data_IF_811310520784
#
_entry.id   IF_811310520784
#
_cell.length_a   1.000
_cell.length_b   1.000
_cell.length_c   1.000
_cell.angle_alpha   90.00
_cell.angle_beta   90.00
_cell.angle_gamma   90.00
#
_symmetry.space_group_name_H-M   'P 1'
#
loop_
_entity.id
_entity.type
_entity.pdbx_description
1 polymer ?
#
# COMPACT_ATOMS: atom_id res chain seq x y z
N UNK A 1 -15.10 -2.08 12.97
CA UNK A 1 -14.68 -0.72 12.82
C UNK A 1 -15.21 0.19 11.55
N UNK A 2 -15.25 1.12 11.84
CA UNK A 2 -15.89 1.73 10.98
C UNK A 2 -15.04 2.66 9.41
N UNK A 3 -15.46 2.55 8.40
CA UNK A 3 -14.37 2.53 7.12
C UNK A 3 -13.75 4.19 7.49
N UNK A 4 -14.46 5.30 7.74
CA UNK A 4 -13.67 6.43 8.42
C UNK A 4 -12.70 6.03 9.30
N UNK A 5 -12.94 5.46 10.55
CA UNK A 5 -11.73 5.55 11.33
C UNK A 5 -10.79 4.15 10.52
N UNK A 6 -11.33 3.33 9.58
CA UNK A 6 -10.12 2.73 8.67
C UNK A 6 -9.09 3.59 8.12
N UNK A 7 -9.89 4.44 7.40
CA UNK A 7 -8.82 5.08 6.28
C UNK A 7 -7.95 6.05 7.11
N UNK A 8 -8.74 6.57 8.54
CA UNK A 8 -7.35 7.29 9.25
C UNK A 8 -6.33 7.00 9.73
N UNK A 9 -6.88 5.56 10.41
CA UNK A 9 -5.40 4.75 11.02
C UNK A 9 -4.81 4.25 9.64
N UNK A 10 -4.72 3.73 8.28
CA UNK A 10 -4.29 3.50 7.28
C UNK A 10 -3.25 4.83 7.19
N UNK A 11 -4.13 5.72 6.71
CA UNK A 11 -3.73 7.39 6.39
C UNK A 11 -2.40 7.66 7.40
N UNK A 12 -2.53 7.58 8.36
CA UNK A 12 -1.80 7.47 10.07
C UNK A 12 -0.74 6.69 9.67
N UNK A 13 -0.97 5.42 9.47
CA UNK A 13 0.49 4.54 9.27
C UNK A 13 1.54 5.02 7.81
N UNK A 14 0.66 5.69 7.08
CA UNK A 14 1.43 5.83 5.67
C UNK A 14 1.48 7.09 5.59
N UNK A 15 1.28 7.83 7.07
CA UNK A 15 1.85 9.47 6.70
C UNK A 15 2.87 9.96 5.72
N UNK A 16 4.04 9.37 6.01
CA UNK A 16 5.25 9.40 5.01
C UNK A 16 5.22 9.14 3.43
N UNK A 17 4.48 8.53 3.21
CA UNK A 17 4.15 8.51 1.67
C UNK A 17 4.62 9.60 0.86
N UNK A 18 5.10 10.10 -0.43
CA UNK A 18 4.91 10.99 -1.43
C UNK A 18 3.66 10.83 -1.99
N UNK A 19 3.60 12.30 -2.33
CA UNK A 19 2.23 12.75 -3.24
C UNK A 19 1.80 11.83 -4.61
N UNK A 20 2.89 10.91 -4.91
CA UNK A 20 2.02 10.18 -6.03
C UNK A 20 1.68 8.71 -5.51
N UNK A 21 2.25 8.27 -4.31
CA UNK A 21 2.44 7.38 -3.42
C UNK A 21 0.83 7.54 -2.82
N UNK A 22 1.03 8.30 -2.29
CA UNK A 22 -0.71 9.12 -1.28
C UNK A 22 -1.76 8.85 -2.69
N UNK A 23 -1.42 9.56 -3.65
CA UNK A 23 -2.85 9.48 -4.65
C UNK A 23 -3.44 8.03 -5.11
N UNK A 24 -2.25 7.58 -5.18
CA UNK A 24 -2.47 5.81 -5.55
C UNK A 24 -3.11 5.19 -3.63
N UNK A 25 -2.76 5.55 -3.03
CA UNK A 25 -3.20 4.73 -1.91
C UNK A 25 -4.78 5.79 -1.33
N UNK A 26 -5.30 6.53 -1.73
CA UNK A 26 -6.47 7.15 -1.91
C UNK A 26 -7.52 6.64 -2.87
N UNK A 27 -7.32 6.32 -3.97
CA UNK A 27 -7.69 5.53 -5.24
C UNK A 27 -8.17 4.27 -4.67
N UNK A 28 -7.39 3.81 -4.22
CA UNK A 28 -6.99 2.49 -3.80
C UNK A 28 -8.54 2.32 -2.30
N UNK A 29 -8.57 3.26 -1.60
CA UNK A 29 -9.09 3.26 -0.77
C UNK A 29 -10.57 3.53 -0.79
N UNK A 30 -10.83 4.33 -1.98
CA UNK A 30 -12.06 4.60 -2.70
C UNK A 30 -12.93 3.51 -3.60
N UNK A 31 -12.16 2.81 -4.37
CA UNK A 31 -12.65 1.75 -5.21
C UNK A 31 -12.68 0.55 -4.27
N UNK A 32 -11.70 0.31 -2.86
CA UNK A 32 -12.32 -0.81 -2.26
C UNK A 32 -13.62 -0.87 -1.87
N UNK A 33 -14.20 0.02 -1.74
CA UNK A 33 -15.40 0.11 -1.48
C UNK A 33 -16.76 -0.63 -2.12
N UNK A 34 -16.02 -1.07 -3.03
CA UNK A 34 -17.52 -2.18 -4.31
C UNK A 34 -16.85 -3.55 -4.04
N UNK A 35 -16.03 -4.02 -3.99
CA UNK A 35 -15.61 -5.63 -4.47
C UNK A 35 -15.21 -6.33 -3.21
N UNK A 36 -14.76 -5.99 -2.29
CA UNK A 36 -13.24 -6.79 -1.69
C UNK A 36 -14.26 -7.13 0.31
N UNK A 37 -14.02 -7.99 0.15
CA UNK A 37 -14.66 -8.43 1.64
C UNK A 37 -13.17 -7.93 2.68
N UNK A 38 -13.09 -6.88 2.55
CA UNK A 38 -12.02 -5.98 3.43
C UNK A 38 -12.49 -6.15 4.87
N UNK A 39 -11.73 -6.90 5.74
CA UNK A 39 -11.41 -6.88 7.01
C UNK A 39 -10.96 -5.71 7.49
N UNK A 40 -12.07 -4.50 7.46
CA UNK A 40 -12.00 -3.27 8.01
C UNK A 40 -10.95 -3.16 9.91
N UNK A 41 -11.13 -4.17 10.34
CA UNK A 41 -10.64 -4.05 11.92
C UNK A 41 -8.87 -4.77 11.66
N UNK A 42 -8.43 -4.77 10.41
CA UNK A 42 -6.99 -4.89 9.87
C UNK A 42 -6.23 -3.87 9.23
N UNK A 43 -6.03 -2.26 10.03
CA UNK A 43 -5.28 -1.47 8.93
C UNK A 43 -4.09 -1.10 8.94
N UNK A 44 -3.01 -1.81 9.69
CA UNK A 44 -2.02 -1.97 9.72
C UNK A 44 -1.78 -3.08 8.51
N UNK A 45 -2.33 -4.45 8.66
CA UNK A 45 -2.03 -5.49 7.47
C UNK A 45 -2.44 -4.83 5.98
N UNK A 46 -3.30 -4.05 6.15
CA UNK A 46 -3.54 -3.45 5.03
C UNK A 46 -2.35 -2.59 4.69
N UNK A 47 -1.72 -1.43 5.57
CA UNK A 47 -0.59 -0.44 5.52
C UNK A 47 0.59 -1.70 4.47
N UNK A 48 1.02 -2.79 5.72
CA UNK A 48 1.98 -3.52 5.19
C UNK A 48 2.23 -4.35 3.97
N UNK A 49 0.70 -4.42 3.47
CA UNK A 49 0.48 -4.55 2.34
C UNK A 49 0.36 -4.08 1.23
N UNK A 50 -0.10 -2.92 1.52
CA UNK A 50 0.19 -1.58 0.25
C UNK A 50 1.53 -1.78 0.10
N UNK A 51 2.60 -1.21 1.04
CA UNK A 51 3.72 -0.69 0.98
C UNK A 51 4.47 -2.42 0.14
N UNK A 52 4.19 -3.28 0.91
CA UNK A 52 5.02 -4.52 -0.18
C UNK A 52 4.62 -4.47 -1.47
N UNK A 53 3.58 -4.31 -1.97
CA UNK A 53 3.25 -4.34 -3.58
C UNK A 53 3.36 -2.13 -3.98
N UNK A 54 3.70 -1.61 -3.36
CA UNK A 54 3.54 -0.44 -4.44
C UNK A 54 4.52 0.62 -3.90
N UNK A 55 5.34 0.00 -2.60
CA UNK A 55 6.07 1.29 -1.87
C UNK A 55 7.78 0.60 -2.23
N UNK A 56 7.67 -0.64 -1.22
CA UNK A 56 8.50 -1.62 -1.44
C UNK A 56 8.66 -2.92 -2.49
N UNK A 57 7.78 -2.76 -3.25
CA UNK A 57 7.92 -3.19 -4.44
C UNK A 57 9.47 -3.55 -4.82
N UNK A 58 10.34 -4.59 -5.01
CA UNK A 58 10.92 -4.51 -4.97
C UNK A 58 11.75 -4.07 -6.14
N UNK A 59 12.66 -3.33 -5.75
CA UNK A 59 13.29 -3.15 -7.51
C UNK A 59 14.19 -4.16 -7.68
N UNK A 60 13.45 -5.20 -8.22
CA UNK A 60 14.03 -6.33 -9.01
C UNK A 60 15.44 -5.92 -8.94
N UNK A 61 16.06 -6.62 -8.30
CA UNK A 61 17.34 -6.62 -8.36
C UNK A 61 17.72 -7.21 -9.93
N UNK A 62 17.45 -6.33 -10.85
CA UNK A 62 17.89 -7.19 -12.75
C UNK A 62 19.40 -7.49 -11.87
N UNK A 63 19.46 -8.69 -11.74
CA UNK A 63 20.50 -9.49 -11.59
C UNK A 63 21.38 -9.39 -12.65
N UNK A 64 21.86 -8.17 -12.48
CA UNK A 64 22.85 -8.04 -13.97
C UNK A 64 23.78 -8.67 -13.48
N UNK A 65 23.51 -10.41 -14.48
CA UNK A 65 24.70 -11.33 -14.70
C UNK A 65 25.34 -10.52 -15.10
N UNK A 66 26.36 -9.96 -13.95
CA UNK A 66 27.95 -9.37 -14.40
C UNK A 66 28.78 -10.94 -15.12
N UNK A 67 28.58 -10.88 -16.76
CA UNK A 67 29.43 -11.44 -17.71
C UNK A 67 30.70 -11.29 -17.86
N UNK A 68 31.72 -11.14 -16.59
CA UNK A 68 32.92 -11.14 -16.56
C UNK A 68 33.42 -12.13 -17.43
N UNK A 69 33.43 -12.16 -18.47
CA UNK A 69 34.67 -12.80 -19.57
C UNK A 69 34.16 -12.56 -20.78
#
# INVERSE_FOLDING_TARGET
MNKNLFNEKVKKQLWFLNSKEEKQLNERLIQKSGNENVDYNKPIKFSHQYLKRYVFKEKSVTSSNVIFD
#
